data_IF_301983089095
#
_entry.id   IF_301983089095
#
_cell.length_a   1.000
_cell.length_b   1.000
_cell.length_c   1.000
_cell.angle_alpha   90.00
_cell.angle_beta   90.00
_cell.angle_gamma   90.00
#
_symmetry.space_group_name_H-M   'P 1'
#
loop_
_entity.id
_entity.type
_entity.pdbx_description
1 polymer ?
#
# COMPACT_ATOMS: atom_id res chain seq x y z
N UNK A 1 15.32 15.66 42.72
CA UNK A 1 14.05 15.29 41.97
C UNK A 1 14.20 14.22 41.08
N UNK A 2 13.60 13.69 40.55
CA UNK A 2 13.76 12.66 39.15
C UNK A 2 12.22 13.06 38.51
N UNK A 3 12.73 13.47 37.25
CA UNK A 3 11.73 13.32 36.16
C UNK A 3 12.06 12.62 35.11
N UNK A 4 11.47 10.90 35.53
CA UNK A 4 11.41 10.41 34.65
C UNK A 4 10.01 10.17 33.55
N UNK A 5 10.84 11.22 32.43
CA UNK A 5 9.87 10.72 31.26
C UNK A 5 9.46 9.56 30.51
N UNK A 6 8.61 9.31 30.79
CA UNK A 6 8.04 7.77 30.49
C UNK A 6 8.36 7.96 29.04
N UNK A 7 9.45 7.50 28.24
CA UNK A 7 8.87 7.00 27.10
C UNK A 7 8.18 6.23 26.40
N UNK A 8 6.80 6.67 25.65
CA UNK A 8 5.88 6.54 25.31
C UNK A 8 6.49 5.27 24.13
N UNK A 9 6.36 4.18 24.63
CA UNK A 9 7.04 3.30 22.91
C UNK A 9 5.96 2.79 22.60
N UNK A 10 5.43 3.55 21.48
CA UNK A 10 4.22 3.31 20.43
C UNK A 10 5.24 2.29 19.41
N UNK A 11 4.11 0.95 18.88
CA UNK A 11 5.25 -0.23 18.62
C UNK A 11 4.94 0.81 17.22
N UNK A 12 6.82 0.61 16.70
CA UNK A 12 6.87 1.21 15.33
C UNK A 12 6.16 0.44 14.48
N UNK A 13 5.82 0.84 13.21
CA UNK A 13 5.42 0.35 11.69
C UNK A 13 6.78 0.36 11.13
N UNK A 14 6.90 -1.01 10.99
CA UNK A 14 7.99 -1.40 9.86
C UNK A 14 8.21 -2.42 8.61
N UNK A 15 8.41 -2.24 7.79
CA UNK A 15 8.38 -2.75 6.31
C UNK A 15 9.42 -3.64 6.47
N UNK A 16 9.17 -5.15 6.09
CA UNK A 16 10.34 -6.35 6.54
C UNK A 16 10.10 -6.99 4.41
N UNK A 17 10.54 -7.69 4.80
CA UNK A 17 10.98 -8.60 3.22
C UNK A 17 11.09 -7.88 1.79
N UNK A 18 12.40 -7.44 1.60
CA UNK A 18 12.77 -6.54 0.09
C UNK A 18 12.95 -7.30 -0.14
N UNK A 19 13.08 -9.07 -0.38
CA UNK A 19 14.32 -9.55 -0.79
C UNK A 19 13.93 -9.62 -2.43
N UNK A 20 12.32 -9.54 -2.90
CA UNK A 20 12.20 -9.03 -4.47
C UNK A 20 12.19 -7.81 -4.56
N UNK A 21 12.38 -6.90 -3.45
CA UNK A 21 12.33 -5.30 -3.70
C UNK A 21 13.09 -4.83 -4.63
N UNK A 22 12.77 -4.30 -5.50
CA UNK A 22 14.35 -3.21 -6.21
C UNK A 22 13.88 -1.73 -6.36
N UNK A 23 14.81 -0.80 -6.60
CA UNK A 23 14.46 0.81 -6.36
C UNK A 23 13.99 0.84 -8.05
N UNK A 24 12.71 1.34 -8.29
CA UNK A 24 12.21 1.61 -9.56
C UNK A 24 11.41 2.80 -9.19
N UNK A 25 11.67 3.60 -10.38
CA UNK A 25 10.66 4.73 -10.92
C UNK A 25 9.58 4.37 -11.94
N UNK A 26 9.38 3.58 -12.78
CA UNK A 26 8.42 2.94 -13.13
C UNK A 26 7.40 3.11 -12.28
N UNK A 27 6.07 4.07 -12.84
CA UNK A 27 4.79 4.01 -12.78
C UNK A 27 3.89 2.53 -12.23
N UNK A 28 4.26 2.11 -13.27
CA UNK A 28 4.05 0.43 -13.43
C UNK A 28 4.24 -0.28 -12.37
N UNK A 29 5.72 -0.80 -11.97
CA UNK A 29 5.75 -1.19 -10.25
C UNK A 29 5.44 -0.65 -9.49
N UNK A 30 5.19 0.86 -8.95
CA UNK A 30 4.47 1.37 -8.00
C UNK A 30 2.95 1.49 -7.87
N UNK A 31 2.32 1.06 -9.13
CA UNK A 31 0.69 0.88 -8.97
C UNK A 31 0.66 -1.41 -8.91
N UNK A 32 1.82 -1.81 -9.17
CA UNK A 32 1.49 -3.12 -8.89
C UNK A 32 1.93 -3.18 -7.03
N UNK A 33 2.53 -2.59 -6.50
CA UNK A 33 2.70 -3.05 -4.97
C UNK A 33 1.53 -2.02 -4.51
N UNK A 34 0.73 -0.74 -5.11
CA UNK A 34 -0.30 -0.71 -4.55
C UNK A 34 -1.71 -1.86 -4.43
N UNK A 35 -2.04 -3.04 -5.80
CA UNK A 35 -3.06 -3.97 -6.17
C UNK A 35 -2.54 -5.04 -5.01
N UNK A 36 -1.38 -5.40 -4.89
CA UNK A 36 -0.63 -6.56 -3.97
C UNK A 36 -0.94 -6.10 -2.65
N UNK A 37 -1.18 -4.71 -1.96
CA UNK A 37 -1.59 -4.22 -0.82
C UNK A 37 -2.65 -4.44 -0.90
N UNK A 38 -3.42 -3.86 -1.77
CA UNK A 38 -4.96 -3.62 -1.56
C UNK A 38 -5.68 -5.45 -1.62
N UNK A 39 -5.13 -6.64 -2.59
CA UNK A 39 -5.62 -7.68 -2.49
C UNK A 39 -5.49 -8.56 -0.93
N UNK A 40 -3.83 -8.19 -0.33
CA UNK A 40 -3.54 -8.32 0.70
C UNK A 40 -4.56 -8.08 2.04
N UNK A 41 -4.79 -7.00 1.79
CA UNK A 41 -6.26 -6.12 2.72
C UNK A 41 -7.41 -6.79 2.80
N UNK A 42 -8.00 -6.76 1.67
CA UNK A 42 -8.97 -7.81 0.79
C UNK A 42 -9.18 -9.14 1.42
N UNK A 43 -7.81 -9.74 1.43
CA UNK A 43 -7.85 -11.46 1.93
C UNK A 43 -7.72 -11.67 3.27
N UNK A 44 -7.36 -10.54 4.44
CA UNK A 44 -6.80 -10.65 5.39
C UNK A 44 -8.17 -9.91 6.30
N UNK A 45 -8.50 -8.84 6.13
CA UNK A 45 -9.97 -7.79 6.26
C UNK A 45 -11.01 -7.24 5.69
N UNK A 46 -11.27 -8.62 5.12
CA UNK A 46 -12.41 -8.56 4.19
C UNK A 46 -13.80 -7.66 4.55
N UNK A 47 -14.17 -6.66 5.41
CA UNK A 47 -14.78 -6.00 6.19
C UNK A 47 -14.54 -4.47 6.20
N UNK A 48 -13.25 -4.36 6.13
CA UNK A 48 -12.80 -2.75 6.54
C UNK A 48 -12.05 -2.56 5.28
N UNK A 49 -12.03 -3.47 4.56
CA UNK A 49 -10.44 -2.89 3.72
C UNK A 49 -11.02 -2.01 2.70
N UNK A 50 -11.49 -1.64 2.30
CA UNK A 50 -12.10 -0.44 1.53
C UNK A 50 -11.79 0.86 2.45
N UNK A 51 -11.69 0.85 3.24
CA UNK A 51 -12.05 1.82 4.40
C UNK A 51 -10.39 1.84 4.58
N UNK A 52 -9.66 0.93 5.35
CA UNK A 52 -8.20 0.98 5.66
C UNK A 52 -7.27 0.94 3.95
N UNK A 53 -7.92 0.44 3.03
CA UNK A 53 -7.29 0.95 1.32
C UNK A 53 -7.21 2.48 0.77
N UNK A 54 -8.77 3.32 1.71
CA UNK A 54 -8.71 4.30 1.33
C UNK A 54 -7.79 5.50 2.17
N UNK A 55 -7.64 5.01 3.21
CA UNK A 55 -6.19 5.86 3.88
C UNK A 55 -5.13 5.49 3.48
N UNK A 56 -4.83 4.57 2.71
CA UNK A 56 -3.64 4.17 2.03
C UNK A 56 -3.29 4.53 0.61
N UNK A 57 -4.48 5.73 -0.34
CA UNK A 57 -4.57 5.92 -0.77
C UNK A 57 -4.67 7.26 -0.86
N UNK A 58 -5.45 7.81 0.21
CA UNK A 58 -5.32 9.70 0.38
C UNK A 58 -4.06 9.87 1.07
N UNK A 59 -3.22 9.14 1.90
CA UNK A 59 -2.05 9.50 1.79
C UNK A 59 -0.49 9.36 0.97
N UNK A 60 -1.10 8.22 0.11
CA UNK A 60 -0.51 8.21 -1.13
C UNK A 60 -0.12 9.38 -2.07
N UNK A 61 -1.62 9.95 -2.09
CA UNK A 61 -2.04 10.86 -2.91
C UNK A 61 -0.81 12.16 -3.00
N UNK A 62 0.24 12.10 -1.71
CA UNK A 62 0.96 13.45 -1.35
C UNK A 62 1.89 13.57 -2.30
N UNK A 63 2.24 12.00 -2.52
CA UNK A 63 3.27 11.51 -3.46
C UNK A 63 3.23 12.62 -5.07
N UNK A 64 4.29 12.95 -5.47
CA UNK A 64 4.46 14.14 -6.22
C UNK A 64 3.76 13.21 -7.64
N UNK A 65 4.15 11.78 -7.90
CA UNK A 65 3.55 11.06 -8.89
C UNK A 65 2.34 10.06 -8.50
N UNK A 66 1.69 10.50 -7.80
CA UNK A 66 0.30 9.84 -6.95
C UNK A 66 -0.62 9.91 -8.44
N UNK A 67 -0.96 10.33 -8.86
CA UNK A 67 -1.69 11.17 -9.86
C UNK A 67 -2.06 9.81 -11.09
N UNK A 68 -0.94 10.15 -11.81
CA UNK A 68 -0.19 8.94 -12.61
C UNK A 68 -0.70 7.42 -12.20
N UNK A 69 -0.06 6.73 -10.54
CA UNK A 69 -0.02 5.69 -10.38
C UNK A 69 -1.24 5.71 -10.39
N UNK A 70 -1.85 6.25 -9.51
CA UNK A 70 -3.46 5.96 -9.49
C UNK A 70 -4.29 6.07 -10.50
N UNK A 71 -3.68 6.53 -11.65
CA UNK A 71 -4.71 5.86 -12.98
C UNK A 71 -3.98 4.57 -13.39
N UNK A 72 -2.33 4.15 -12.85
CA UNK A 72 -2.30 2.99 -14.05
C UNK A 72 -2.37 1.83 -12.70
N UNK A 73 -3.29 2.14 -11.53
CA UNK A 73 -3.87 1.28 -11.18
C UNK A 73 -5.02 0.65 -11.30
N UNK A 74 -5.76 1.30 -11.72
CA UNK A 74 -6.72 1.08 -12.59
C UNK A 74 -6.76 0.26 -13.74
N UNK A 75 -5.61 0.19 -14.42
CA UNK A 75 -5.25 -0.03 -15.55
C UNK A 75 -4.81 -1.89 -15.38
N UNK A 76 -3.83 -1.63 -13.85
CA UNK A 76 -3.11 -2.92 -13.44
C UNK A 76 -4.55 -3.42 -12.97
N UNK A 77 -5.59 -2.87 -11.77
CA UNK A 77 -6.51 -3.80 -11.35
C UNK A 77 -7.74 -4.88 -12.59
N UNK A 78 -7.95 -4.09 -13.63
CA UNK A 78 -8.52 -4.27 -14.79
C UNK A 78 -8.14 -5.94 -15.50
N UNK A 79 -6.74 -5.43 -15.40
CA UNK A 79 -5.63 -6.70 -16.25
C UNK A 79 -5.78 -8.11 -15.40
N UNK A 80 -5.95 -7.58 -13.94
CA UNK A 80 -5.76 -8.79 -12.90
C UNK A 80 -7.13 -9.79 -13.11
N UNK A 81 -8.08 -8.58 -13.27
CA UNK A 81 -9.55 -8.94 -13.11
C UNK A 81 -10.06 -10.42 -14.36
N UNK A 82 -9.07 -10.04 -15.52
CA UNK A 82 -9.02 -11.07 -16.90
C UNK A 82 -8.30 -12.06 -16.63
N UNK A 83 -7.37 -12.34 -15.69
CA UNK A 83 -6.45 -13.44 -15.71
C UNK A 83 -7.63 -14.73 -14.65
N UNK A 84 -8.33 -14.12 -13.76
CA UNK A 84 -9.31 -15.42 -13.05
C UNK A 84 -10.51 -15.64 -13.86
N UNK A 85 -10.47 -15.36 -15.26
CA UNK A 85 -11.40 -16.06 -15.59
C UNK A 85 -11.31 -16.86 -16.97
N UNK A 86 -10.39 -17.60 -16.75
CA UNK A 86 -9.31 -18.55 -17.38
C UNK A 86 -9.13 -19.75 -16.63
#
# INVERSE_FOLDING_TARGET
GGGGGEKINSPGVYFIDFGLGFISQKIEDKAVDLHLLKQALEAKHFKNWETLFGEVLKDYSISKESKKVLEQLKKVEKRGRYKEQY
#
